data_IF_686496736816
#
_entry.id   IF_686496736816
#
_cell.length_a   1.000
_cell.length_b   1.000
_cell.length_c   1.000
_cell.angle_alpha   90.00
_cell.angle_beta   90.00
_cell.angle_gamma   90.00
#
_symmetry.space_group_name_H-M   'P 1'
#
loop_
_entity.id
_entity.type
_entity.pdbx_description
1 polymer ?
#
# COMPACT_ATOMS: atom_id res chain seq x y z
N UNK A 1 26.98 6.35 -22.11
CA UNK A 1 26.32 5.21 -21.87
C UNK A 1 25.33 5.41 -22.17
N UNK A 2 24.20 4.54 -22.68
CA UNK A 2 23.03 4.43 -22.40
C UNK A 2 22.55 3.73 -20.91
N UNK A 3 21.37 4.89 -21.09
CA UNK A 3 20.78 4.50 -19.63
C UNK A 3 20.34 3.40 -19.36
N UNK A 4 19.75 2.62 -18.56
CA UNK A 4 19.39 1.54 -18.15
C UNK A 4 17.68 1.59 -18.45
N UNK A 5 16.91 0.72 -18.67
CA UNK A 5 15.33 1.27 -19.12
C UNK A 5 15.08 0.64 -18.17
N UNK A 6 13.85 1.03 -17.13
CA UNK A 6 13.32 0.00 -15.86
C UNK A 6 11.85 0.56 -16.12
N UNK A 7 10.57 -0.45 -16.28
CA UNK A 7 9.57 -0.34 -16.82
C UNK A 7 8.90 -0.81 -14.92
N UNK A 8 8.31 0.18 -14.46
CA UNK A 8 7.61 0.25 -12.91
C UNK A 8 6.45 -0.44 -13.61
N UNK A 9 5.96 -1.06 -12.40
CA UNK A 9 4.31 -1.93 -12.94
C UNK A 9 3.89 -1.66 -11.40
N UNK A 10 2.53 -0.60 -11.54
CA UNK A 10 1.82 -1.00 -9.69
C UNK A 10 0.41 -0.07 -10.01
N UNK A 11 0.03 -1.37 -9.25
CA UNK A 11 -1.88 -0.95 -9.56
C UNK A 11 -1.99 -0.55 -7.82
N UNK A 12 -2.70 0.18 -7.54
CA UNK A 12 -3.84 0.55 -6.73
C UNK A 12 -3.17 1.91 -5.97
N UNK A 13 -3.40 2.25 -4.26
CA UNK A 13 -2.98 3.26 -3.86
C UNK A 13 -1.43 3.92 -3.64
N UNK A 14 -0.92 2.70 -3.07
CA UNK A 14 0.59 2.77 -2.91
C UNK A 14 1.59 2.86 -4.71
N UNK A 15 1.58 3.92 -4.95
CA UNK A 15 1.96 4.62 -6.05
C UNK A 15 3.38 4.28 -5.86
N UNK A 16 3.74 3.19 -6.80
CA UNK A 16 5.65 3.91 -6.90
C UNK A 16 5.74 4.98 -7.79
N UNK A 17 5.22 6.13 -8.29
CA UNK A 17 5.33 7.02 -8.78
C UNK A 17 6.21 7.96 -8.31
N UNK A 18 6.45 8.29 -6.49
CA UNK A 18 6.98 9.36 -6.23
C UNK A 18 8.29 8.62 -6.64
N UNK A 19 9.06 7.23 -6.44
CA UNK A 19 10.04 6.48 -6.79
C UNK A 19 10.35 6.73 -8.29
N UNK A 20 9.53 6.36 -8.77
CA UNK A 20 9.62 6.61 -10.56
C UNK A 20 10.09 8.46 -10.71
N UNK A 21 9.66 9.20 -10.29
CA UNK A 21 10.06 10.37 -10.02
C UNK A 21 11.85 10.55 -9.96
N UNK A 22 12.36 10.36 -9.17
CA UNK A 22 13.37 10.12 -8.29
C UNK A 22 14.08 9.62 -9.07
N UNK A 23 13.94 7.95 -9.47
CA UNK A 23 14.73 7.03 -10.45
C UNK A 23 15.02 7.48 -12.12
N UNK A 24 14.06 8.11 -12.47
CA UNK A 24 13.64 9.16 -13.74
C UNK A 24 15.08 10.11 -13.87
N UNK A 25 15.55 10.64 -12.95
CA UNK A 25 16.96 11.17 -12.95
C UNK A 25 18.34 10.56 -13.16
N UNK A 26 18.17 9.49 -13.50
CA UNK A 26 19.33 7.98 -13.30
C UNK A 26 19.60 6.86 -14.10
N UNK A 27 18.04 6.50 -14.53
CA UNK A 27 17.58 5.74 -15.78
C UNK A 27 16.52 6.30 -16.11
N UNK A 28 16.09 5.20 -17.31
CA UNK A 28 15.26 5.46 -18.14
C UNK A 28 13.77 5.19 -18.03
N UNK A 29 12.98 5.71 -17.18
CA UNK A 29 11.50 5.20 -16.77
C UNK A 29 10.45 4.81 -17.67
N UNK A 30 9.98 4.05 -17.58
CA UNK A 30 8.26 4.03 -17.88
C UNK A 30 7.71 3.50 -16.86
N UNK A 31 6.37 3.84 -16.52
CA UNK A 31 5.32 3.85 -15.61
C UNK A 31 4.17 2.86 -16.14
N UNK A 32 3.74 1.98 -15.98
CA UNK A 32 2.62 1.16 -15.73
C UNK A 32 2.02 1.20 -14.52
N UNK A 33 0.58 2.27 -14.51
CA UNK A 33 -0.49 2.05 -13.60
C UNK A 33 -1.85 2.00 -13.90
N UNK A 34 -2.73 1.97 -12.87
CA UNK A 34 -4.19 1.57 -13.17
C UNK A 34 -4.55 3.56 -13.84
N UNK A 35 -5.89 3.87 -14.00
CA UNK A 35 -6.27 4.66 -14.82
C UNK A 35 -5.59 6.20 -14.42
N UNK A 36 -5.64 6.96 -16.09
CA UNK A 36 -4.80 8.15 -15.93
C UNK A 36 -5.88 8.59 -16.83
N UNK A 37 -6.38 9.91 -16.45
CA UNK A 37 -7.66 10.21 -17.12
C UNK A 37 -6.86 10.96 -18.67
N UNK A 38 -7.57 10.87 -19.82
CA UNK A 38 -7.07 11.51 -20.98
C UNK A 38 -8.57 12.55 -21.14
N UNK A 39 -7.93 12.95 -22.78
CA UNK A 39 -9.07 13.98 -22.75
C UNK A 39 -10.17 13.77 -23.36
N UNK A 40 -10.54 11.95 -23.90
CA UNK A 40 -12.10 11.66 -24.18
C UNK A 40 -12.74 11.36 -22.35
N UNK A 41 -11.88 11.58 -21.56
CA UNK A 41 -12.62 10.52 -20.34
C UNK A 41 -12.76 11.26 -19.09
N UNK A 42 -12.01 12.80 -19.34
CA UNK A 42 -12.21 13.95 -18.48
C UNK A 42 -13.16 14.72 -17.79
N UNK A 43 -14.32 14.43 -18.74
CA UNK A 43 -15.93 14.71 -18.16
C UNK A 43 -15.92 13.77 -16.81
N UNK A 44 -15.81 12.05 -17.10
CA UNK A 44 -15.97 11.43 -15.97
C UNK A 44 -15.35 11.48 -14.82
N UNK A 45 -14.35 12.21 -14.91
CA UNK A 45 -13.18 13.05 -13.90
C UNK A 45 -14.18 13.52 -12.61
N UNK A 46 -15.17 14.52 -13.52
CA UNK A 46 -16.37 15.44 -12.59
C UNK A 46 -16.94 14.62 -11.76
N UNK A 47 -17.46 14.07 -12.65
CA UNK A 47 -18.72 12.43 -12.39
C UNK A 47 -17.92 12.17 -10.79
N UNK A 48 -16.81 11.45 -11.02
CA UNK A 48 -16.28 10.66 -10.62
C UNK A 48 -15.43 11.21 -9.09
N UNK A 49 -15.35 12.81 -9.10
CA UNK A 49 -15.00 13.32 -8.04
C UNK A 49 -15.93 13.95 -7.11
N UNK A 50 -17.59 14.10 -7.85
CA UNK A 50 -18.54 13.66 -6.97
C UNK A 50 -19.18 12.68 -6.62
N UNK A 51 -19.02 11.17 -6.88
CA UNK A 51 -19.13 10.06 -6.43
C UNK A 51 -17.85 10.21 -4.94
N UNK A 52 -16.82 10.46 -5.42
CA UNK A 52 -16.12 10.31 -4.43
C UNK A 52 -15.65 11.00 -3.10
N UNK A 53 -16.34 12.09 -3.24
CA UNK A 53 -16.93 13.29 -2.63
C UNK A 53 -15.11 14.16 -2.09
N UNK A 54 -14.28 13.97 -3.00
CA UNK A 54 -12.92 14.59 -3.15
C UNK A 54 -12.49 14.89 -4.26
N UNK A 55 -11.37 15.70 -4.29
CA UNK A 55 -11.06 15.94 -5.64
C UNK A 55 -10.17 14.89 -6.56
N UNK A 56 -10.70 14.66 -7.21
CA UNK A 56 -10.11 13.61 -7.95
C UNK A 56 -8.57 14.09 -8.63
N UNK A 57 -8.90 15.07 -9.02
CA UNK A 57 -7.74 16.28 -10.09
C UNK A 57 -6.81 16.86 -9.37
N UNK A 58 -6.35 16.73 -8.40
CA UNK A 58 -5.33 16.59 -7.21
C UNK A 58 -5.09 15.32 -6.97
N UNK A 59 -5.69 14.11 -6.89
CA UNK A 59 -4.68 13.11 -6.65
C UNK A 59 -4.20 12.67 -8.00
N UNK A 60 -5.23 12.71 -9.52
CA UNK A 60 -4.68 12.50 -10.64
C UNK A 60 -3.26 13.42 -11.16
N UNK A 61 -2.93 14.64 -10.38
CA UNK A 61 -1.90 15.22 -11.08
C UNK A 61 -0.77 14.64 -10.08
N UNK A 62 -0.44 14.35 -8.85
CA UNK A 62 -0.29 12.94 -8.37
C UNK A 62 0.97 12.04 -8.54
N UNK A 63 -0.13 11.62 -9.92
CA UNK A 63 0.19 10.32 -10.34
C UNK A 63 0.58 10.54 -11.91
N UNK A 64 0.87 11.67 -12.28
CA UNK A 64 0.96 12.19 -13.74
C UNK A 64 1.90 13.51 -13.29
N UNK A 65 3.11 13.18 -12.94
CA UNK A 65 3.97 14.15 -13.04
C UNK A 65 4.92 14.54 -14.04
N UNK A 66 5.47 15.75 -14.70
CA UNK A 66 5.49 16.12 -15.88
C UNK A 66 6.85 15.45 -16.24
N UNK A 67 7.90 15.04 -15.55
CA UNK A 67 9.13 14.13 -15.69
C UNK A 67 8.70 12.64 -16.38
N UNK A 68 7.54 12.83 -16.51
CA UNK A 68 7.11 11.11 -16.62
C UNK A 68 5.73 11.34 -18.04
N UNK A 69 6.10 12.58 -18.66
CA UNK A 69 5.19 13.00 -19.73
C UNK A 69 5.48 11.67 -20.76
N UNK A 70 4.78 11.23 -21.58
CA UNK A 70 5.45 10.04 -22.65
C UNK A 70 5.27 8.95 -21.89
N UNK A 71 5.37 8.70 -20.97
CA UNK A 71 6.13 7.41 -20.72
C UNK A 71 5.71 6.60 -19.56
N UNK A 72 4.22 7.08 -19.12
CA UNK A 72 3.23 7.09 -17.93
C UNK A 72 2.12 6.52 -18.93
N UNK A 73 1.96 5.08 -18.57
CA UNK A 73 0.45 4.56 -18.99
C UNK A 73 -0.57 4.24 -18.12
N UNK A 74 -1.64 4.41 -18.52
CA UNK A 74 -3.08 3.44 -17.43
C UNK A 74 -3.10 2.78 -17.70
N UNK A 75 -3.98 1.70 -16.91
CA UNK A 75 -4.65 0.29 -17.27
C UNK A 75 -5.97 0.98 -17.06
N UNK A 76 -7.03 1.46 -17.42
CA UNK A 76 -8.28 1.64 -16.75
C UNK A 76 -9.39 0.53 -16.13
N UNK A 77 -9.96 -0.27 -17.26
CA UNK A 77 -10.61 -1.48 -16.64
C UNK A 77 -9.85 -2.17 -15.12
N UNK A 78 -8.45 -2.74 -15.08
CA UNK A 78 -8.42 -3.38 -13.79
C UNK A 78 -8.71 -2.43 -12.37
N UNK A 79 -7.80 -1.10 -12.70
CA UNK A 79 -8.43 -0.24 -11.88
C UNK A 79 -9.71 0.19 -11.08
N UNK A 80 -10.80 0.27 -12.01
CA UNK A 80 -12.13 0.27 -11.97
C UNK A 80 -12.88 -1.04 -11.43
N UNK A 81 -12.04 -2.24 -11.98
CA UNK A 81 -12.74 -3.81 -11.09
C UNK A 81 -12.47 -3.63 -9.75
N UNK A 82 -11.20 -2.99 -9.46
CA UNK A 82 -10.38 -2.94 -8.10
C UNK A 82 -11.14 -2.31 -7.44
N UNK A 83 -11.63 -1.14 -7.68
CA UNK A 83 -12.37 0.21 -6.89
C UNK A 83 -13.84 -0.85 -7.03
N UNK A 84 -14.60 -1.23 -7.58
CA UNK A 84 -15.60 -2.11 -7.41
C UNK A 84 -16.07 -2.94 -6.49
N UNK A 85 -14.50 -3.61 -6.15
CA UNK A 85 -14.48 -4.68 -5.58
C UNK A 85 -14.38 -4.06 -4.32
N UNK A 86 -14.00 -3.14 -4.02
CA UNK A 86 -14.13 -2.69 -2.65
C UNK A 86 -14.86 -1.83 -2.18
N UNK A 87 -16.40 -1.84 -2.99
CA UNK A 87 -17.49 -2.03 -2.72
C UNK A 87 -18.59 -2.97 -2.09
N UNK A 88 -17.65 -4.27 -2.64
CA UNK A 88 -18.45 -5.21 -2.45
C UNK A 88 -18.00 -6.06 -1.02
N UNK A 89 -18.86 -7.07 -0.42
CA UNK A 89 -18.75 -7.96 0.53
C UNK A 89 -18.50 -9.41 -0.27
N UNK A 90 -17.58 -10.35 0.84
CA UNK A 90 -17.20 -11.58 0.96
C UNK A 90 -16.75 -12.33 -0.04
N UNK A 91 -16.88 -13.37 -0.77
CA UNK A 91 -16.22 -14.24 -1.58
C UNK A 91 -16.24 -13.24 -3.09
N UNK A 92 -16.96 -12.30 -3.44
CA UNK A 92 -17.30 -11.76 -4.75
C UNK A 92 -16.32 -10.77 -4.64
N UNK A 93 -16.35 -10.04 -3.70
CA UNK A 93 -15.07 -8.90 -3.67
C UNK A 93 -13.64 -9.36 -3.96
N UNK A 94 -13.51 -10.63 -2.84
CA UNK A 94 -11.95 -11.34 -2.97
C UNK A 94 -12.12 -11.69 -4.64
N UNK A 95 -12.81 -12.69 -5.29
CA UNK A 95 -12.73 -12.77 -6.30
C UNK A 95 -12.89 -11.85 -7.65
N UNK A 96 -13.28 -10.87 -7.50
CA UNK A 96 -13.23 -9.62 -8.21
C UNK A 96 -11.84 -8.80 -8.10
N UNK A 97 -11.56 -8.99 -6.88
CA UNK A 97 -9.93 -8.14 -6.57
C UNK A 97 -8.78 -8.98 -7.26
N UNK A 98 -9.07 -10.23 -7.28
CA UNK A 98 -7.77 -10.96 -7.35
C UNK A 98 -7.91 -10.95 -8.95
N UNK A 99 -9.18 -10.94 -10.15
CA UNK A 99 -9.03 -10.61 -11.25
C UNK A 99 -8.89 -9.41 -11.86
N UNK A 100 -8.71 -8.66 -10.80
CA UNK A 100 -8.32 -6.97 -11.05
C UNK A 100 -6.88 -7.46 -11.52
N UNK A 101 -6.22 -7.72 -10.41
CA UNK A 101 -5.36 -7.92 -10.35
C UNK A 101 -4.46 -8.84 -11.38
N UNK A 102 -4.73 -9.90 -11.68
CA UNK A 102 -4.42 -11.04 -12.67
C UNK A 102 -4.77 -9.58 -14.16
N UNK A 103 -5.77 -8.91 -14.19
CA UNK A 103 -5.97 -8.28 -15.98
C UNK A 103 -4.78 -7.55 -15.59
N UNK A 104 -4.67 -6.42 -15.00
CA UNK A 104 -3.22 -5.68 -14.76
C UNK A 104 -2.22 -6.27 -15.28
N UNK A 105 -1.64 -7.51 -14.64
CA UNK A 105 -0.44 -7.93 -15.32
C UNK A 105 -0.48 -8.17 -16.58
N UNK A 106 -1.82 -8.90 -17.32
CA UNK A 106 -1.90 -9.34 -18.44
C UNK A 106 -1.66 -7.78 -19.61
N UNK A 107 -2.25 -7.01 -18.73
CA UNK A 107 -2.22 -5.83 -19.88
C UNK A 107 -0.92 -4.96 -19.46
N UNK A 108 -0.12 -4.86 -18.67
CA UNK A 108 0.93 -4.53 -18.18
C UNK A 108 2.30 -4.98 -19.67
N UNK A 109 1.97 -6.08 -19.62
CA UNK A 109 3.03 -7.26 -20.65
C UNK A 109 3.28 -6.07 -22.06
N UNK A 110 2.84 -5.40 -22.22
CA UNK A 110 2.92 -4.81 -23.99
C UNK A 110 4.06 -3.98 -23.68
N UNK A 111 3.21 -2.94 -22.03
CA UNK A 111 4.89 -2.08 -22.24
C UNK A 111 6.45 -2.64 -21.38
N UNK A 112 5.83 -3.78 -21.35
CA UNK A 112 7.52 -4.70 -19.84
C UNK A 112 8.25 -4.79 -21.38
N UNK A 113 7.87 -5.33 -22.91
CA UNK A 113 8.94 -5.20 -23.36
C UNK A 113 10.28 -4.45 -23.76
N UNK A 114 10.05 -3.01 -23.82
CA UNK A 114 10.58 -1.92 -23.43
C UNK A 114 11.91 -1.65 -22.99
N UNK A 115 11.67 -2.59 -21.72
CA UNK A 115 12.79 -2.53 -20.46
C UNK A 115 13.82 -3.30 -20.51
N UNK A 116 14.98 -2.94 -19.95
CA UNK A 116 16.03 -4.07 -19.54
C UNK A 116 15.64 -4.13 -18.05
N UNK A 117 15.07 -3.52 -17.11
CA UNK A 117 14.21 -4.09 -15.92
C UNK A 117 12.92 -4.19 -15.70
N UNK A 118 11.93 -4.91 -14.82
CA UNK A 118 10.68 -4.80 -15.01
C UNK A 118 10.34 -4.75 -13.15
N UNK A 119 10.44 -3.71 -12.40
CA UNK A 119 10.29 -2.97 -11.04
C UNK A 119 8.54 -3.42 -10.96
N UNK A 120 8.42 -4.45 -9.77
CA UNK A 120 6.96 -4.32 -10.11
C UNK A 120 6.73 -4.29 -8.72
N UNK A 121 5.52 -3.33 -8.28
CA UNK A 121 4.84 -4.07 -7.28
C UNK A 121 3.92 -5.18 -6.74
N UNK A 122 4.02 -6.38 -5.74
CA UNK A 122 3.82 -7.16 -5.45
C UNK A 122 2.56 -7.03 -5.58
N UNK A 123 1.69 -8.18 -6.43
CA UNK A 123 0.28 -8.11 -6.59
C UNK A 123 0.44 -7.00 -8.08
N UNK A 124 0.84 -6.63 -9.14
CA UNK A 124 0.95 -5.67 -10.21
C UNK A 124 1.68 -6.62 -11.08
N UNK A 125 2.05 -8.12 -11.05
CA UNK A 125 2.82 -8.65 -12.35
C UNK A 125 2.19 -10.17 -12.06
N UNK A 126 1.06 -10.16 -11.54
CA UNK A 126 0.17 -11.62 -11.73
C UNK A 126 -0.49 -11.45 -13.14
N UNK A 127 -0.96 -12.66 -13.84
CA UNK A 127 -1.62 -12.13 -15.75
C UNK A 127 -0.45 -12.71 -16.30
N UNK A 128 0.69 -13.16 -15.79
CA UNK A 128 1.86 -13.62 -16.73
C UNK A 128 3.19 -12.38 -16.90
N UNK A 129 3.06 -10.66 -15.83
CA UNK A 129 3.78 -10.04 -16.73
C UNK A 129 5.15 -10.36 -16.25
N UNK A 130 5.50 -10.84 -15.30
CA UNK A 130 6.87 -11.45 -14.58
C UNK A 130 7.52 -12.61 -15.73
N UNK A 131 6.87 -13.98 -15.61
CA UNK A 131 7.46 -14.63 -16.55
C UNK A 131 7.51 -14.25 -17.85
N UNK A 132 6.44 -13.61 -18.41
CA UNK A 132 6.79 -12.81 -19.97
C UNK A 132 7.63 -12.40 -19.92
N UNK A 133 8.08 -11.41 -18.71
CA UNK A 133 9.24 -10.73 -18.68
C UNK A 133 10.60 -10.87 -18.79
N UNK A 134 10.69 -12.22 -18.03
CA UNK A 134 11.99 -13.66 -17.75
C UNK A 134 12.18 -14.11 -18.98
N UNK A 135 11.25 -14.41 -20.16
CA UNK A 135 11.33 -14.78 -21.27
C UNK A 135 12.01 -14.34 -22.20
N UNK A 136 11.82 -12.98 -22.07
CA UNK A 136 12.76 -11.70 -22.71
C UNK A 136 14.08 -11.19 -22.35
N UNK A 137 14.51 -11.97 -21.28
CA UNK A 137 15.57 -12.07 -20.86
C UNK A 137 15.45 -10.59 -19.70
N UNK A 138 14.31 -10.20 -19.43
CA UNK A 138 14.39 -8.76 -18.49
C UNK A 138 14.29 -8.79 -17.29
N UNK A 139 15.00 -8.69 -16.37
CA UNK A 139 15.48 -8.44 -15.24
C UNK A 139 13.79 -8.12 -14.50
N UNK A 140 13.72 -9.04 -13.34
CA UNK A 140 12.41 -8.81 -12.77
C UNK A 140 12.57 -8.36 -11.13
N UNK A 141 12.25 -7.14 -10.51
CA UNK A 141 12.68 -6.63 -9.45
C UNK A 141 10.87 -6.32 -8.58
N UNK A 142 10.98 -7.30 -7.64
CA UNK A 142 9.28 -7.19 -6.79
C UNK A 142 9.11 -6.60 -5.40
N UNK A 143 8.51 -5.17 -5.58
CA UNK A 143 8.83 -4.68 -4.27
C UNK A 143 7.71 -4.87 -3.41
N UNK A 144 8.19 -5.32 -2.01
CA UNK A 144 7.09 -5.82 -1.31
C UNK A 144 7.24 -4.77 0.14
N UNK A 145 5.89 -4.41 0.65
CA UNK A 145 6.32 -3.22 1.81
C UNK A 145 5.71 -3.74 3.68
N UNK A 146 5.39 -4.77 3.31
CA UNK A 146 5.33 -5.37 4.76
C UNK A 146 5.59 -6.76 4.81
N UNK A 147 5.02 -7.47 5.87
CA UNK A 147 5.88 -8.36 6.62
C UNK A 147 4.84 -9.82 5.77
N UNK A 148 5.45 -10.85 5.78
CA UNK A 148 4.83 -11.90 5.21
C UNK A 148 3.77 -12.37 5.49
N UNK A 149 2.61 -12.83 4.63
CA UNK A 149 0.80 -13.17 4.69
C UNK A 149 1.43 -14.18 6.59
N UNK A 150 1.76 -15.00 5.96
CA UNK A 150 1.53 -16.13 7.24
C UNK A 150 2.15 -15.74 8.80
N UNK A 151 3.25 -14.85 8.45
CA UNK A 151 3.62 -14.07 9.84
C UNK A 151 2.81 -13.26 10.50
N UNK A 152 1.73 -12.51 9.43
CA UNK A 152 0.96 -11.75 9.98
C UNK A 152 -0.48 -12.72 10.34
N UNK A 153 -0.40 -13.93 9.95
CA UNK A 153 -1.40 -14.71 10.28
C UNK A 153 -1.55 -15.22 11.70
N UNK A 154 -0.03 -15.52 11.63
CA UNK A 154 0.34 -15.88 13.08
C UNK A 154 0.46 -15.78 14.69
N UNK A 155 0.54 -13.74 13.92
CA UNK A 155 0.85 -13.11 15.18
C UNK A 155 -0.47 -12.11 15.65
N UNK A 156 -1.33 -11.92 14.58
CA UNK A 156 -2.89 -10.99 14.59
C UNK A 156 -3.82 -11.85 14.37
N UNK A 157 -4.32 -13.12 13.88
CA UNK A 157 -5.37 -13.45 14.14
C UNK A 157 -5.77 -13.67 15.27
N UNK A 158 -5.55 -14.13 16.50
CA UNK A 158 -6.22 -14.09 17.43
C UNK A 158 -6.96 -12.53 18.15
N UNK A 159 -5.65 -11.79 17.76
CA UNK A 159 -6.35 -9.76 17.72
C UNK A 159 -7.90 -9.52 17.22
N UNK A 160 -7.89 -10.02 16.00
CA UNK A 160 -9.34 -10.36 14.77
C UNK A 160 -10.84 -11.15 14.96
N UNK A 161 -10.34 -12.45 15.66
CA UNK A 161 -11.00 -13.40 16.32
C UNK A 161 -11.68 -12.66 17.91
N UNK A 162 -10.81 -12.63 18.89
CA UNK A 162 -11.12 -11.94 19.72
C UNK A 162 -12.33 -10.90 19.57
N UNK A 163 -12.28 -9.96 18.95
CA UNK A 163 -12.70 -9.02 18.51
C UNK A 163 -14.46 -8.78 17.48
N UNK A 164 -14.33 -10.56 17.19
CA UNK A 164 -15.38 -10.67 16.17
C UNK A 164 -15.11 -9.84 14.50
N UNK A 165 -14.07 -9.82 14.24
CA UNK A 165 -13.67 -9.31 13.25
C UNK A 165 -12.48 -10.24 12.14
N UNK A 166 -13.35 -10.45 10.62
CA UNK A 166 -12.55 -11.18 9.77
C UNK A 166 -11.57 -11.07 9.83
N UNK A 167 -10.70 -11.98 9.92
CA UNK A 167 -8.85 -11.98 9.08
C UNK A 167 -8.44 -12.08 8.03
N UNK A 168 -8.27 -11.02 6.80
CA UNK A 168 -8.02 -11.46 5.85
C UNK A 168 -6.89 -10.74 5.16
N UNK A 169 -6.12 -11.15 6.66
CA UNK A 169 -4.14 -10.50 6.09
C UNK A 169 -3.44 -12.03 5.37
N UNK A 170 -4.14 -13.15 6.26
CA UNK A 170 -3.02 -14.27 5.97
C UNK A 170 -2.95 -15.08 4.32
N UNK A 171 -2.22 -16.30 4.27
CA UNK A 171 -2.17 -16.84 3.41
C UNK A 171 -3.27 -17.42 2.23
N UNK A 172 -3.96 -17.86 3.34
CA UNK A 172 -5.43 -18.51 2.92
C UNK A 172 -5.99 -17.18 2.25
N UNK A 173 -6.02 -16.26 2.30
CA UNK A 173 -6.72 -15.23 1.37
C UNK A 173 -6.22 -15.04 0.22
N UNK A 174 -7.36 -15.06 -0.98
CA UNK A 174 -6.19 -16.09 -2.53
C UNK A 174 -5.70 -14.50 -2.91
N UNK A 175 -6.10 -13.47 -2.54
CA UNK A 175 -5.43 -12.09 -3.06
C UNK A 175 -3.86 -12.22 -2.58
N UNK A 176 -3.58 -12.91 -1.35
CA UNK A 176 -2.23 -12.70 -0.36
C UNK A 176 -1.58 -13.70 -1.52
N UNK A 177 -1.90 -14.89 -1.73
CA UNK A 177 -1.49 -16.49 -2.25
C UNK A 177 -0.60 -15.50 -3.53
N UNK A 178 -1.82 -14.43 -4.41
CA UNK A 178 -1.23 -13.67 -6.08
C UNK A 178 -0.07 -13.14 -5.13
N UNK A 179 -0.37 -12.36 -4.40
CA UNK A 179 0.63 -11.27 -4.15
C UNK A 179 2.23 -12.30 -3.42
N UNK A 180 2.04 -13.11 -2.87
CA UNK A 180 3.43 -13.73 -2.74
C UNK A 180 4.23 -14.74 -4.07
N UNK A 181 2.96 -15.27 -4.90
CA UNK A 181 3.61 -15.61 -5.93
C UNK A 181 4.08 -14.45 -7.06
N UNK A 182 3.94 -13.19 -6.81
CA UNK A 182 4.89 -12.30 -7.35
C UNK A 182 6.17 -12.55 -6.41
N UNK A 183 6.23 -12.37 -5.71
CA UNK A 183 7.42 -12.60 -4.63
C UNK A 183 8.68 -13.65 -4.87
N UNK A 184 7.74 -14.85 -5.06
CA UNK A 184 8.87 -16.08 -5.20
C UNK A 184 8.96 -16.31 -6.40
N UNK A 185 8.39 -15.50 -8.02
CA UNK A 185 8.78 -15.59 -8.93
C UNK A 185 9.86 -14.50 -9.43
N UNK A 186 10.25 -13.88 -8.43
CA UNK A 186 10.70 -12.03 -8.85
C UNK A 186 12.18 -13.30 -9.00
N UNK A 187 13.25 -12.41 -9.60
CA UNK A 187 14.35 -12.68 -9.85
C UNK A 187 14.96 -11.82 -8.64
N UNK A 188 14.25 -11.11 -7.83
CA UNK A 188 14.99 -10.38 -6.44
C UNK A 188 13.55 -9.86 -5.57
N UNK A 189 13.53 -9.89 -4.76
CA UNK A 189 12.68 -9.37 -4.14
C UNK A 189 13.01 -8.07 -2.98
N UNK A 190 12.58 -7.23 -3.32
CA UNK A 190 13.06 -5.78 -2.67
C UNK A 190 11.92 -5.45 -1.27
N UNK A 191 12.77 -5.55 -0.40
CA UNK A 191 11.82 -5.05 0.58
C UNK A 191 11.74 -4.30 1.64
N UNK A 192 11.22 -3.30 2.15
CA UNK A 192 11.96 -2.10 3.22
C UNK A 192 12.09 -2.16 4.50
N UNK A 193 12.50 -3.02 5.16
CA UNK A 193 13.53 -3.20 6.51
C UNK A 193 13.47 -4.72 6.78
N UNK A 194 14.87 -4.76 7.55
CA UNK A 194 15.16 -6.31 8.34
C UNK A 194 14.03 -6.63 8.61
N UNK A 195 12.89 -6.04 8.83
CA UNK A 195 12.10 -6.77 9.81
C UNK A 195 11.45 -7.83 9.04
N UNK A 196 11.04 -7.11 7.38
CA UNK A 196 10.47 -7.50 6.58
C UNK A 196 10.89 -8.61 5.48
N UNK A 197 12.45 -8.37 5.51
CA UNK A 197 13.53 -9.48 5.28
C UNK A 197 13.55 -10.96 6.37
N UNK A 198 13.27 -10.76 7.82
CA UNK A 198 13.50 -11.71 8.54
C UNK A 198 12.04 -12.75 8.42
N UNK A 199 10.88 -12.17 8.59
CA UNK A 199 9.56 -12.39 8.05
C UNK A 199 9.57 -13.39 6.54
N UNK A 200 9.69 -12.86 5.65
CA UNK A 200 10.45 -13.92 4.36
C UNK A 200 10.98 -15.12 4.77
N UNK A 201 12.38 -14.97 5.36
CA UNK A 201 13.42 -15.91 5.51
C UNK A 201 13.18 -17.01 6.39
N UNK A 202 11.48 -16.41 7.66
CA UNK A 202 11.04 -17.23 8.66
C UNK A 202 10.56 -18.35 7.90
N UNK A 203 9.63 -18.13 6.64
CA UNK A 203 8.78 -18.90 6.07
C UNK A 203 9.10 -19.27 4.92
N UNK A 204 10.74 -19.44 4.65
CA UNK A 204 11.73 -20.29 3.50
C UNK A 204 11.87 -19.32 2.27
N UNK A 205 11.75 -17.97 2.62
CA UNK A 205 12.71 -17.15 1.44
C UNK A 205 13.81 -17.05 0.88
N UNK A 206 14.86 -17.54 0.37
CA UNK A 206 16.53 -17.72 0.17
C UNK A 206 16.78 -15.87 0.63
N UNK A 207 17.52 -15.87 1.64
CA UNK A 207 17.86 -14.53 2.08
C UNK A 207 18.79 -13.70 0.69
N UNK A 208 19.33 -14.63 -0.01
CA UNK A 208 20.00 -14.25 -0.93
C UNK A 208 19.42 -13.50 -2.01
N UNK A 209 17.73 -13.79 -2.68
CA UNK A 209 17.17 -12.90 -2.98
C UNK A 209 16.36 -11.78 -2.70
N UNK A 210 16.91 -11.69 -1.39
CA UNK A 210 16.22 -10.18 -0.80
C UNK A 210 17.12 -8.64 -0.66
N UNK A 211 16.90 -8.35 -1.07
CA UNK A 211 17.55 -6.98 -1.00
C UNK A 211 16.69 -5.84 0.01
N UNK A 212 17.15 -5.34 0.45
CA UNK A 212 16.66 -4.43 1.92
C UNK A 212 16.77 -2.95 1.38
N UNK A 213 16.05 -2.02 0.76
CA UNK A 213 15.77 -0.37 0.84
C UNK A 213 15.04 0.13 1.58
N UNK A 214 15.41 0.87 2.80
CA UNK A 214 15.00 1.36 3.89
C UNK A 214 14.21 2.94 2.50
N UNK A 215 12.83 3.01 3.38
CA UNK A 215 12.12 4.01 2.96
C UNK A 215 12.66 5.55 3.22
N UNK A 216 12.81 6.73 2.19
CA UNK A 216 13.37 7.93 2.88
C UNK A 216 12.38 8.63 3.16
N UNK A 217 12.51 9.86 4.63
CA UNK A 217 11.34 10.73 5.08
C UNK A 217 11.95 11.61 4.38
N UNK A 218 11.09 12.98 3.43
CA UNK A 218 11.25 14.25 3.22
C UNK A 218 12.25 15.27 3.85
N UNK A 219 12.62 15.34 3.27
CA UNK A 219 13.80 16.43 3.85
C UNK A 219 13.11 17.77 4.63
N UNK A 220 11.77 18.37 4.07
CA UNK A 220 11.30 19.30 4.92
C UNK A 220 11.16 18.69 6.38
N UNK A 221 10.81 17.59 6.65
CA UNK A 221 10.18 17.01 7.82
C UNK A 221 11.69 17.35 8.69
N UNK A 222 12.44 17.71 8.66
CA UNK A 222 13.93 17.59 8.88
C UNK A 222 14.19 18.75 10.16
N UNK A 223 14.08 18.72 11.11
CA UNK A 223 14.31 19.68 12.31
C UNK A 223 12.98 20.60 12.31
N UNK A 224 11.45 20.11 12.44
CA UNK A 224 10.65 20.51 12.43
C UNK A 224 10.06 20.68 14.12
N UNK A 225 10.87 19.63 15.01
CA UNK A 225 10.38 19.91 16.55
C UNK A 225 11.90 20.97 17.22
N UNK A 226 11.38 22.10 17.72
CA UNK A 226 12.32 23.07 17.88
C UNK A 226 12.78 22.92 19.68
N UNK A 227 11.54 22.55 20.17
CA UNK A 227 11.45 22.68 21.68
C UNK A 227 10.92 21.53 22.06
N UNK A 228 11.42 20.54 23.08
CA UNK A 228 10.84 19.56 23.87
C UNK A 228 10.68 20.01 24.90
N UNK A 229 10.07 20.97 25.67
CA UNK A 229 9.30 21.47 26.53
C UNK A 229 7.73 20.69 26.60
N UNK A 230 7.78 20.65 27.91
CA UNK A 230 5.86 20.19 27.73
C UNK A 230 5.20 21.48 28.70
N UNK A 231 4.02 21.68 27.84
CA UNK A 231 3.02 22.71 28.15
C UNK A 231 1.82 22.11 28.34
N UNK A 232 1.08 22.16 29.36
CA UNK A 232 -0.50 21.32 29.59
C UNK A 232 0.10 19.77 29.07
N UNK A 233 -1.32 18.92 29.30
CA UNK A 233 -1.75 18.22 28.99
C UNK A 233 -0.85 17.29 28.12
N UNK A 234 -0.35 16.06 28.01
CA UNK A 234 0.06 15.13 27.70
C UNK A 234 -0.42 14.57 25.98
N UNK A 235 0.43 15.34 25.12
CA UNK A 235 -0.59 15.31 23.84
C UNK A 235 0.19 14.00 23.25
N UNK A 236 -0.75 13.11 22.58
CA UNK A 236 -0.77 11.87 22.24
C UNK A 236 -1.09 12.10 20.94
N UNK A 237 -0.67 11.21 19.60
CA UNK A 237 -1.08 11.50 18.15
C UNK A 237 -0.84 10.41 17.32
N UNK A 238 -1.67 9.82 16.78
CA UNK A 238 -1.53 8.86 16.31
C UNK A 238 -2.32 9.01 14.96
N UNK A 239 -1.49 8.42 13.81
CA UNK A 239 -1.64 8.46 12.83
C UNK A 239 -1.78 7.76 11.45
N UNK A 240 -2.27 6.97 10.78
CA UNK A 240 -2.59 6.25 9.56
C UNK A 240 -4.30 5.43 9.86
N UNK A 241 -4.15 4.64 9.22
CA UNK A 241 -5.33 3.77 9.38
C UNK A 241 -5.24 2.54 11.19
N UNK A 242 -6.55 3.87 11.44
CA UNK A 242 -6.48 2.89 12.89
C UNK A 242 -7.45 1.16 12.99
N UNK A 243 -6.41 0.67 13.38
CA UNK A 243 -7.07 -0.86 13.49
C UNK A 243 -6.21 -1.41 14.24
N UNK A 244 -6.74 -3.09 13.70
CA UNK A 244 -5.63 -4.07 15.33
C UNK A 244 -4.20 -4.09 14.43
N UNK A 245 -4.34 -4.32 13.10
CA UNK A 245 -2.84 -4.62 12.87
C UNK A 245 -2.10 -3.21 13.38
N UNK A 246 -2.56 -2.00 13.34
CA UNK A 246 -1.77 -0.64 13.78
C UNK A 246 -1.59 -0.62 15.07
N UNK A 247 -2.08 -1.73 16.05
CA UNK A 247 -2.18 -1.31 17.38
C UNK A 247 -3.27 -0.46 18.26
N UNK A 248 -4.70 -0.88 17.29
CA UNK A 248 -5.29 0.02 18.04
C UNK A 248 -5.83 0.02 19.14
N UNK A 249 -6.05 -1.53 19.73
CA UNK A 249 -6.72 -1.99 20.83
C UNK A 249 -5.65 -1.60 21.94
N UNK A 250 -4.20 -1.62 21.58
CA UNK A 250 -3.40 -1.74 22.72
C UNK A 250 -2.75 0.19 23.02
N UNK A 251 -3.31 0.68 21.67
CA UNK A 251 -3.24 2.30 22.29
C UNK A 251 -4.23 1.93 23.13
N UNK A 252 -5.11 2.52 22.90
CA UNK A 252 -7.09 2.60 24.09
C UNK A 252 -6.33 1.93 25.08
N UNK A 253 -5.91 0.77 25.29
CA UNK A 253 -5.79 0.12 26.49
C UNK A 253 -4.53 1.07 27.21
N UNK A 254 -3.69 1.60 26.69
CA UNK A 254 -2.39 2.72 27.22
C UNK A 254 -3.29 3.32 27.77
N UNK A 255 -4.12 4.03 27.22
CA UNK A 255 -5.11 5.58 27.74
C UNK A 255 -5.65 4.94 28.89
N UNK A 256 -6.34 4.00 29.34
CA UNK A 256 -6.92 4.01 30.14
C UNK A 256 -6.04 3.64 31.10
N UNK A 257 -4.94 3.23 31.31
CA UNK A 257 -4.05 2.94 31.82
C UNK A 257 -3.41 4.36 32.57
N UNK A 258 -3.39 4.96 31.61
CA UNK A 258 -2.89 6.58 31.62
C UNK A 258 -4.28 7.44 32.75
N UNK A 259 -5.56 6.94 32.47
CA UNK A 259 -6.59 7.27 33.40
C UNK A 259 -6.49 6.77 34.78
N UNK A 260 -6.07 5.62 34.83
CA UNK A 260 -6.08 4.68 36.35
C UNK A 260 -5.02 5.49 37.12
N UNK A 261 -3.34 6.47 36.34
CA UNK A 261 -2.51 6.49 36.96
C UNK A 261 -2.44 8.61 36.60
N UNK A 262 -4.00 8.39 36.48
CA UNK A 262 -4.82 10.44 36.86
C UNK A 262 -3.47 11.00 35.66
N UNK A 263 -3.03 10.86 34.81
CA UNK A 263 -2.24 11.63 33.89
C UNK A 263 -2.86 12.75 32.99
N UNK A 264 -2.50 14.16 32.98
CA UNK A 264 -3.21 14.75 32.42
C UNK A 264 -3.29 14.45 30.59
N UNK A 265 -3.68 14.06 29.97
CA UNK A 265 -3.32 13.45 28.26
C UNK A 265 -4.65 14.11 27.47
N UNK A 266 -4.09 14.01 26.01
CA UNK A 266 -4.75 14.17 24.51
C UNK A 266 -4.43 13.49 24.20
N UNK A 267 -5.35 12.66 23.67
CA UNK A 267 -5.39 11.45 22.75
C UNK A 267 -5.63 12.19 20.81
N UNK A 268 -5.00 12.05 20.54
CA UNK A 268 -5.65 12.51 18.71
C UNK A 268 -5.62 11.53 17.80
N UNK A 269 -6.57 10.63 17.40
CA UNK A 269 -5.97 9.59 15.82
C UNK A 269 -6.82 10.53 14.90
N UNK A 270 -5.74 10.15 14.05
CA UNK A 270 -5.86 11.19 13.01
C UNK A 270 -6.04 9.97 11.57
N UNK A 271 -7.18 9.68 10.88
CA UNK A 271 -7.23 8.42 10.00
C UNK A 271 -8.22 7.37 9.89
N UNK A 272 -8.72 7.28 8.87
CA UNK A 272 -9.57 5.73 9.14
C UNK A 272 -9.63 4.97 10.43
N UNK A 273 -11.18 4.75 10.89
CA UNK A 273 -10.94 3.94 11.98
C UNK A 273 -12.21 2.95 11.82
N UNK A 274 -12.19 2.87 10.92
CA UNK A 274 -13.07 1.63 10.15
C UNK A 274 -13.32 0.48 10.50
N UNK A 275 -11.88 -0.01 10.76
CA UNK A 275 -11.81 -1.38 11.24
C UNK A 275 -11.27 -1.14 13.16
N UNK A 276 -11.32 -0.33 13.46
CA UNK A 276 -11.70 -0.28 15.08
C UNK A 276 -12.89 -0.04 15.27
N UNK A 277 -13.79 0.18 14.57
CA UNK A 277 -15.34 0.26 15.21
C UNK A 277 -16.03 -0.53 16.05
N UNK A 278 -15.64 -2.11 16.00
CA UNK A 278 -15.86 -2.79 16.88
C UNK A 278 -14.82 -2.61 18.46
N UNK A 279 -14.45 -1.98 18.21
CA UNK A 279 -13.48 -1.68 20.26
C UNK A 279 -13.87 -0.68 20.51
N UNK A 280 -14.21 0.45 18.89
CA UNK A 280 -14.73 1.65 20.05
C UNK A 280 -16.35 1.27 20.66
N UNK A 281 -17.22 0.48 19.85
CA UNK A 281 -18.45 0.23 20.32
C UNK A 281 -18.63 -0.44 21.81
N UNK A 282 -17.59 -1.17 21.51
CA UNK A 282 -17.32 -2.42 23.08
C UNK A 282 -16.94 -1.11 24.52
N UNK A 283 -16.89 0.14 24.02
CA UNK A 283 -16.15 1.14 25.16
C UNK A 283 -16.54 2.02 25.25
N UNK A 284 -17.65 2.73 25.68
CA UNK A 284 -18.32 4.16 25.86
C UNK A 284 -17.27 5.25 26.55
N UNK A 285 -15.92 4.69 27.40
CA UNK A 285 -14.92 5.58 28.20
C UNK A 285 -13.75 5.88 27.30
N UNK A 286 -13.46 5.85 26.24
CA UNK A 286 -12.63 6.09 25.51
C UNK A 286 -12.06 7.49 25.42
N UNK A 287 -11.20 8.37 26.26
CA UNK A 287 -11.21 9.82 25.72
C UNK A 287 -9.93 9.71 23.96
N UNK A 288 -10.84 9.73 23.17
CA UNK A 288 -9.98 9.48 22.07
C UNK A 288 -10.82 10.68 20.86
N UNK A 289 -10.04 11.51 20.92
CA UNK A 289 -10.69 12.52 19.64
C UNK A 289 -9.75 12.15 18.29
N UNK A 290 -11.16 11.77 17.28
CA UNK A 290 -11.17 11.20 15.96
C UNK A 290 -10.59 11.96 14.99
N UNK A 291 -10.17 12.03 14.35
CA UNK A 291 -9.78 13.59 13.11
C UNK A 291 -9.74 12.36 11.65
N UNK A 292 -10.71 12.38 10.73
CA UNK A 292 -10.16 11.75 9.71
C UNK A 292 -11.69 11.57 8.76
N UNK A 293 -11.71 10.88 7.50
CA UNK A 293 -12.72 10.97 6.43
C UNK A 293 -14.01 9.97 6.53
N UNK A 294 -14.04 9.19 7.76
CA UNK A 294 -14.67 8.28 8.64
C UNK A 294 -16.25 9.28 9.58
N UNK A 295 -15.79 10.80 9.90
CA UNK A 295 -16.75 11.42 10.41
C UNK A 295 -17.85 12.00 9.67
#
# INVERSE_FOLDING_TARGET
MQKVKVTISTLGPLHLIKSAEYLSQIVDVTVVQGWIPTWWNSWGLKLASKIAKYDLEHTFKKRTPSCLNGKNHGCFLPEFLNVVARKLNGERAITLNVKSHELFGKFSKKYTIKGDILHVRSGSGRGGAIIYAQNKGIKVLVDHSIAHPAYMEKHLRNEFEKNNTPFNLGISNPLWKEIMYDCEEGDRLLVNSDFVKNTFIEYGFDANKIDVVYLGVRSDFFGLKKSYELTGPLKILFTGGFGFRKGAEYSLRAMQKLDELKVDYEYIVVGSNAEAQTLLNLSSTYKCNFLGADN
#
